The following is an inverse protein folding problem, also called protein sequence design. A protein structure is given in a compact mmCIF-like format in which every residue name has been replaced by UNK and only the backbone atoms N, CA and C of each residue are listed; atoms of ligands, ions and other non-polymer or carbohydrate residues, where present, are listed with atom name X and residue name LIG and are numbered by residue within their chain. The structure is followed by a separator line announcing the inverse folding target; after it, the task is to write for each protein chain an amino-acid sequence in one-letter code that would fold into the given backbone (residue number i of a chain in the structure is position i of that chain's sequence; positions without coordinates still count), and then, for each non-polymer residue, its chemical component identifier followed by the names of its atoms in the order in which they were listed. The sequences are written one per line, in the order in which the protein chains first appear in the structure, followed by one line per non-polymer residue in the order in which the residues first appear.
data_IF_310675783628
#
_entry.id   IF_310675783628
#
_cell.length_a   1.000
_cell.length_b   1.000
_cell.length_c   1.000
_cell.angle_alpha   90.00
_cell.angle_beta   90.00
_cell.angle_gamma   90.00
#
_symmetry.space_group_name_H-M   'P 1'
#
loop_
_entity.id
_entity.type
_entity.pdbx_description
1 polymer ?
#
# COMPACT_ATOMS: atom_id res chain seq x y z
N UNK A 1 3.10 0.61 13.40
CA UNK A 1 2.76 1.95 13.14
C UNK A 1 2.02 2.16 12.03
N UNK A 2 1.62 3.08 11.71
CA UNK A 2 1.09 3.58 10.45
C UNK A 2 1.11 4.62 10.12
N UNK A 3 1.41 4.95 9.02
CA UNK A 3 1.60 6.42 8.12
C UNK A 3 0.40 6.91 7.57
N UNK A 4 -0.64 6.00 7.52
CA UNK A 4 -1.62 6.58 6.56
C UNK A 4 -2.46 7.06 7.79
N UNK A 5 -3.21 8.39 7.43
CA UNK A 5 -4.06 8.82 8.70
C UNK A 5 -5.25 9.16 7.87
N UNK A 6 -6.67 8.97 8.50
CA UNK A 6 -7.72 9.13 8.12
C UNK A 6 -7.99 11.13 8.14
N UNK A 7 -8.43 11.52 6.74
CA UNK A 7 -9.01 12.19 6.56
C UNK A 7 -9.58 13.06 7.34
N UNK A 8 -9.23 14.55 7.86
CA UNK A 8 -10.74 15.61 8.48
C UNK A 8 -11.45 15.61 7.80
N UNK A 9 -12.73 14.90 7.77
CA UNK A 9 -13.85 15.44 7.17
C UNK A 9 -14.28 16.36 7.30
N UNK A 10 -13.90 16.89 8.55
CA UNK A 10 -14.99 17.73 9.28
C UNK A 10 -14.29 19.13 9.40
N UNK A 11 -12.74 19.24 8.69
CA UNK A 11 -12.33 20.67 8.90
C UNK A 11 -13.16 21.68 7.94
N UNK A 12 -13.49 21.20 6.65
CA UNK A 12 -14.74 22.06 6.06
C UNK A 12 -14.72 21.09 5.01
N UNK A 13 -16.22 21.57 4.44
CA UNK A 13 -17.07 21.17 3.82
C UNK A 13 -16.28 21.68 1.78
N UNK A 14 -16.03 20.94 1.53
CA UNK A 14 -15.27 21.01 0.15
C UNK A 14 -16.14 21.66 -0.96
N UNK A 15 -17.16 21.87 -0.61
CA UNK A 15 -18.07 22.60 -1.34
C UNK A 15 -17.98 24.15 -1.28
N UNK A 16 -17.29 24.63 0.21
CA UNK A 16 -17.09 26.12 0.28
C UNK A 16 -15.82 26.37 -0.11
N UNK A 17 -15.15 25.46 -0.67
CA UNK A 17 -13.81 26.07 -1.08
C UNK A 17 -14.01 25.60 -2.78
N UNK A 18 -14.09 26.17 -3.83
CA UNK A 18 -14.20 25.67 -5.18
C UNK A 18 -13.09 25.08 -5.48
N UNK A 19 -11.91 26.22 -5.10
CA UNK A 19 -10.69 25.91 -5.85
C UNK A 19 -9.94 24.76 -5.36
N UNK A 20 -10.49 24.07 -4.04
CA UNK A 20 -10.14 22.88 -3.63
C UNK A 20 -10.21 21.49 -4.76
N UNK A 21 -8.65 20.79 -4.78
CA UNK A 21 -9.25 20.01 -5.60
C UNK A 21 -10.25 18.25 -5.20
N UNK A 22 -10.57 18.07 -5.94
CA UNK A 22 -12.02 17.18 -5.66
C UNK A 22 -11.27 15.76 -5.37
N UNK A 23 -11.70 15.25 -4.00
CA UNK A 23 -11.62 14.26 -3.22
C UNK A 23 -11.84 13.19 -4.61
N UNK A 24 -10.99 12.50 -5.30
CA UNK A 24 -11.68 11.45 -5.85
C UNK A 24 -11.35 10.26 -5.27
N UNK A 25 -12.71 9.31 -5.54
CA UNK A 25 -12.43 7.89 -5.33
C UNK A 25 -12.86 7.40 -3.96
N UNK A 26 -13.25 9.14 -2.86
CA UNK A 26 -14.05 8.71 -1.83
C UNK A 26 -12.70 8.40 -1.17
N UNK A 27 -11.43 8.79 -1.37
CA UNK A 27 -10.23 8.81 -0.45
C UNK A 27 -10.68 9.42 1.10
N UNK A 28 -10.28 8.37 1.85
CA UNK A 28 -10.57 8.78 3.42
C UNK A 28 -9.75 9.00 3.68
N UNK A 29 -8.30 8.44 3.62
CA UNK A 29 -7.35 8.37 4.43
C UNK A 29 -6.20 9.13 3.56
N UNK A 30 -5.08 9.78 4.33
CA UNK A 30 -4.14 10.69 3.62
C UNK A 30 -2.71 10.26 3.97
N UNK A 31 -1.40 10.41 3.37
CA UNK A 31 -0.16 9.88 4.15
C UNK A 31 0.03 11.07 5.05
N UNK A 32 1.09 10.68 6.19
CA UNK A 32 1.55 11.99 6.79
C UNK A 32 2.79 12.17 6.06
N UNK A 33 2.81 13.34 6.36
CA UNK A 33 3.90 14.25 5.24
C UNK A 33 5.37 13.80 6.07
N UNK A 34 6.28 14.33 5.41
CA UNK A 34 7.62 13.70 6.52
C UNK A 34 8.11 12.46 6.59
N UNK A 35 7.47 11.78 6.13
CA UNK A 35 7.77 10.13 6.47
C UNK A 35 8.77 9.98 5.06
N UNK A 36 9.72 9.30 5.42
CA UNK A 36 10.86 8.67 4.37
C UNK A 36 10.34 7.63 3.58
N UNK A 37 10.69 7.60 2.25
CA UNK A 37 10.41 6.58 1.03
C UNK A 37 10.46 5.06 1.91
N UNK A 38 11.17 5.26 2.69
CA UNK A 38 11.99 3.35 3.36
C UNK A 38 10.66 3.26 4.42
N UNK A 39 10.08 4.32 4.74
CA UNK A 39 9.19 3.80 5.88
C UNK A 39 8.00 3.69 5.21
N UNK A 40 7.48 4.42 4.46
CA UNK A 40 6.41 4.41 3.68
C UNK A 40 6.52 3.04 2.65
N UNK A 41 7.22 2.37 2.50
CA UNK A 41 7.63 1.06 2.08
C UNK A 41 7.46 0.19 2.89
N UNK A 42 8.05 -0.05 3.38
CA UNK A 42 8.25 -0.87 4.91
C UNK A 42 6.61 -0.88 5.62
N UNK A 43 5.85 0.56 5.43
CA UNK A 43 4.67 0.20 5.92
C UNK A 43 3.71 -0.73 4.98
N UNK A 44 3.72 -0.18 3.75
CA UNK A 44 3.37 -1.06 2.28
C UNK A 44 3.48 -2.75 2.27
N UNK A 45 4.80 -2.99 2.46
CA UNK A 45 4.96 -3.93 2.73
C UNK A 45 4.48 -5.20 3.46
N UNK A 46 4.17 -4.70 5.08
CA UNK A 46 3.35 -4.68 5.62
C UNK A 46 1.72 -5.47 5.80
N UNK A 47 1.47 -3.96 5.09
CA UNK A 47 -0.22 -4.12 4.83
C UNK A 47 0.12 -5.43 3.58
N UNK A 48 0.76 -5.09 2.69
CA UNK A 48 0.63 -5.76 1.50
C UNK A 48 0.31 -7.82 2.28
N UNK A 49 1.25 -8.13 3.15
CA UNK A 49 1.75 -9.16 3.70
C UNK A 49 0.39 -9.83 4.17
N UNK A 50 -0.79 -8.86 5.01
CA UNK A 50 -1.54 -8.53 6.08
C UNK A 50 -2.85 -8.91 4.73
N UNK A 51 -2.79 -8.35 3.58
CA UNK A 51 -3.69 -8.69 3.29
C UNK A 51 -4.07 -9.80 2.36
N UNK A 52 -2.60 -10.65 2.34
CA UNK A 52 -2.54 -11.80 1.26
C UNK A 52 -2.75 -12.42 3.03
N UNK A 53 -2.85 -12.54 3.80
CA UNK A 53 -3.02 -13.59 4.39
C UNK A 53 -4.19 -13.29 5.26
N UNK A 54 -5.22 -12.76 5.21
CA UNK A 54 -6.55 -12.11 5.31
C UNK A 54 -7.70 -12.79 4.31
N UNK A 55 -7.14 -12.79 2.90
CA UNK A 55 -7.28 -12.93 1.83
C UNK A 55 -7.30 -14.75 1.51
N UNK A 56 -6.09 -14.75 2.31
CA UNK A 56 -5.88 -16.75 1.81
C UNK A 56 -6.93 -17.24 3.26
N UNK A 57 -7.34 -16.55 4.45
CA UNK A 57 -7.81 -17.14 5.43
C UNK A 57 -9.50 -17.06 4.97
N UNK A 58 -9.62 -15.91 4.56
CA UNK A 58 -11.37 -16.01 3.61
C UNK A 58 -11.70 -16.87 2.83
N UNK A 59 -10.20 -17.63 2.06
CA UNK A 59 -10.67 -18.32 1.11
C UNK A 59 -11.18 -19.53 1.64
N UNK A 60 -11.00 -19.97 2.37
CA UNK A 60 -11.39 -21.19 3.32
C UNK A 60 -12.87 -21.12 4.12
N UNK A 61 -12.96 -20.32 3.88
CA UNK A 61 -14.68 -19.98 4.60
C UNK A 61 -15.71 -19.58 3.03
N UNK A 62 -15.46 -19.13 1.74
CA UNK A 62 -16.31 -19.15 1.12
C UNK A 62 -15.69 -20.54 -0.29
N UNK A 63 -16.69 -20.16 -1.35
CA UNK A 63 -16.57 -21.47 -2.19
C UNK A 63 -17.05 -20.49 -3.39
N UNK A 64 -16.73 -21.39 -4.96
CA UNK A 64 -16.81 -20.99 -5.73
C UNK A 64 -16.22 -19.89 -6.46
N UNK A 65 -17.16 -19.38 -6.91
CA UNK A 65 -16.42 -18.00 -7.71
C UNK A 65 -15.92 -16.58 -6.60
N UNK A 66 -16.31 -16.87 -5.47
CA UNK A 66 -15.89 -15.87 -4.50
C UNK A 66 -14.15 -15.98 -3.75
N UNK A 67 -14.44 -17.53 -4.05
CA UNK A 67 -13.22 -17.87 -3.50
C UNK A 67 -12.22 -17.69 -4.86
N UNK A 68 -12.18 -18.01 -5.90
CA UNK A 68 -11.23 -17.52 -7.08
C UNK A 68 -10.91 -16.24 -6.55
N UNK A 69 -12.09 -15.02 -6.36
CA UNK A 69 -11.61 -13.92 -6.64
C UNK A 69 -10.84 -13.85 -5.31
N UNK A 70 -11.49 -14.00 -4.19
CA UNK A 70 -10.15 -14.40 -2.85
C UNK A 70 -8.77 -14.38 -3.33
N UNK A 71 -8.57 -15.77 -3.58
CA UNK A 71 -7.52 -15.65 -3.77
C UNK A 71 -6.58 -14.98 -4.80
N UNK A 72 -7.19 -14.76 -6.13
CA UNK A 72 -6.71 -13.65 -6.92
C UNK A 72 -6.12 -12.37 -5.87
N UNK A 73 -7.18 -12.21 -5.30
CA UNK A 73 -6.73 -10.94 -3.98
C UNK A 73 -5.25 -11.06 -3.48
N UNK A 74 -4.98 -12.41 -2.89
CA UNK A 74 -4.32 -13.21 -2.27
C UNK A 74 -2.86 -13.19 -2.84
N UNK A 75 -3.11 -13.33 -4.25
CA UNK A 75 -1.99 -13.19 -5.34
C UNK A 75 -1.33 -12.19 -5.90
N UNK A 76 -2.16 -11.26 -5.97
CA UNK A 76 -2.17 -9.75 -6.37
C UNK A 76 -1.08 -9.18 -5.21
N UNK A 77 -1.57 -9.37 -4.33
CA UNK A 77 -0.83 -8.76 -2.72
C UNK A 77 0.27 -9.73 -2.47
N UNK A 78 0.79 -10.54 -2.88
CA UNK A 78 2.12 -11.21 -3.02
C UNK A 78 3.08 -11.05 -4.41
N UNK A 79 1.91 -10.75 -4.99
CA UNK A 79 2.72 -9.70 -6.17
C UNK A 79 3.54 -8.75 -5.83
N UNK A 80 2.44 -7.55 -5.47
CA UNK A 80 2.99 -6.40 -5.21
C UNK A 80 4.24 -6.36 -3.78
N UNK A 81 3.80 -7.32 -3.14
CA UNK A 81 4.96 -6.95 -1.98
C UNK A 81 6.21 -7.23 -2.44
N UNK A 82 6.33 -8.14 -3.49
CA UNK A 82 7.37 -8.76 -3.30
C UNK A 82 8.14 -7.24 -4.42
N UNK A 83 7.53 -6.84 -5.18
CA UNK A 83 7.96 -5.36 -5.80
C UNK A 83 8.65 -4.65 -4.99
N UNK A 84 7.76 -4.42 -3.40
CA UNK A 84 7.90 -3.55 -2.58
C UNK A 84 9.26 -3.54 -2.15
N UNK A 85 9.25 -4.80 -1.51
CA UNK A 85 10.34 -5.43 -1.08
C UNK A 85 11.79 -5.47 -2.05
N UNK A 86 11.53 -5.19 -3.10
CA UNK A 86 12.78 -5.20 -4.13
C UNK A 86 13.07 -3.93 -4.19
N UNK A 87 12.23 -3.10 -4.01
CA UNK A 87 12.70 -1.20 -4.11
C UNK A 87 13.24 -0.88 -2.60
N UNK A 88 12.49 -2.08 -1.45
CA UNK A 88 13.40 -1.24 -0.30
C UNK A 88 14.81 -1.83 -0.47
N UNK A 89 15.08 -2.80 -1.06
CA UNK A 89 16.26 -3.59 -0.77
C UNK A 89 17.01 -2.72 -1.84
N UNK A 90 16.96 -2.06 -2.37
CA UNK A 90 17.66 -0.99 -3.25
C UNK A 90 17.94 0.36 -2.12
N UNK A 91 16.98 0.59 -1.52
CA UNK A 91 17.50 1.99 -0.55
C UNK A 91 17.94 1.36 0.55
N UNK A 92 17.93 0.57 1.30
CA UNK A 92 18.59 -0.16 2.20
C UNK A 92 20.20 -0.51 2.06
N UNK A 93 20.10 -0.71 0.48
CA UNK A 93 21.85 -0.88 0.02
C UNK A 93 21.85 -0.64 -1.07
N UNK A 94 22.16 1.01 -1.00
CA UNK A 94 22.20 1.96 -2.05
C UNK A 94 23.20 1.75 -2.41
N UNK A 95 24.54 1.22 -1.91
CA UNK A 95 25.92 0.62 -2.27
C UNK A 95 25.96 -0.47 -2.96
N UNK A 96 25.14 -1.34 -2.94
CA UNK A 96 24.83 -2.64 -3.70
C UNK A 96 24.35 -2.71 -4.12
N UNK A 97 23.15 -1.82 -4.67
CA UNK A 97 22.54 -1.79 -5.19
C UNK A 97 22.99 -1.19 -6.72
N UNK A 98 23.92 -0.10 -6.65
CA UNK A 98 24.69 0.58 -7.24
C UNK A 98 25.82 -0.95 -7.83
N UNK A 99 25.37 -1.39 -9.60
CA UNK A 99 26.36 -1.56 -10.06
C UNK A 99 27.52 -1.28 -10.51
N UNK A 100 29.07 -2.19 -9.95
CA UNK A 100 29.99 -1.67 -10.48
C UNK A 100 30.57 -1.62 -11.66
N UNK A 101 29.96 -1.28 -11.77
CA UNK A 101 29.97 -1.14 -12.45
C UNK A 101 30.65 -1.99 -13.52
N UNK A 102 30.52 -2.35 -13.33
CA UNK A 102 30.40 -2.92 -13.88
C UNK A 102 30.72 -3.26 -13.56
N UNK A 103 30.14 -3.65 -14.00
CA UNK A 103 30.42 -4.02 -14.33
C UNK A 103 30.43 -4.72 -14.58
#
# INVERSE_FOLDING_TARGET
MRFITVKNPSSYPDKLNPSRPKIRNGHLFTVSPDIHTEALLANASEDLLSISAIAADLADDVEGRSRSVVLAISRMADGVYLLVERALDHIDSPNTAKPPLKT
#
